data_IF_897760536198
#
_entry.id   IF_897760536198
#
_cell.length_a   1.000
_cell.length_b   1.000
_cell.length_c   1.000
_cell.angle_alpha   90.00
_cell.angle_beta   90.00
_cell.angle_gamma   90.00
#
_symmetry.space_group_name_H-M   'P 1'
#
loop_
_entity.id
_entity.type
_entity.pdbx_description
1 polymer ?
#
# COMPACT_ATOMS: atom_id res chain seq x y z
N UNK A 1 10.57 34.66 -22.02
CA UNK A 1 10.27 34.68 -20.67
C UNK A 1 8.89 33.40 -20.32
N UNK A 2 8.52 33.05 -21.61
CA UNK A 2 7.48 31.41 -21.48
C UNK A 2 8.44 29.91 -20.68
N UNK A 3 9.48 30.19 -20.63
CA UNK A 3 10.15 29.07 -20.20
C UNK A 3 9.95 28.84 -18.91
N UNK A 4 9.88 30.07 -17.73
CA UNK A 4 9.89 30.48 -16.12
C UNK A 4 8.62 30.23 -15.82
N UNK A 5 7.36 30.07 -16.52
CA UNK A 5 6.27 29.94 -15.88
C UNK A 5 5.81 28.75 -16.32
N UNK A 6 6.03 27.73 -17.35
CA UNK A 6 6.00 26.66 -17.69
C UNK A 6 6.78 25.40 -16.56
N UNK A 7 8.03 26.26 -15.90
CA UNK A 7 9.14 25.67 -14.51
C UNK A 7 8.17 25.47 -13.39
N UNK A 8 7.56 26.66 -13.67
CA UNK A 8 6.44 27.09 -11.75
C UNK A 8 5.68 26.30 -11.88
N UNK A 9 4.54 26.33 -12.97
CA UNK A 9 3.43 25.14 -13.34
C UNK A 9 3.86 23.72 -12.84
N UNK A 10 4.84 23.59 -13.23
CA UNK A 10 5.49 21.84 -12.98
C UNK A 10 5.66 22.05 -11.38
N UNK A 11 6.38 22.85 -10.94
CA UNK A 11 6.89 22.94 -9.49
C UNK A 11 4.89 22.53 -8.59
N UNK A 12 4.42 23.91 -9.31
CA UNK A 12 3.02 23.73 -8.39
C UNK A 12 2.10 22.51 -8.54
N UNK A 13 2.21 21.48 -9.51
CA UNK A 13 2.00 20.18 -10.31
C UNK A 13 2.26 19.18 -9.21
N UNK A 14 3.69 19.37 -8.90
CA UNK A 14 4.50 18.15 -7.82
C UNK A 14 4.09 18.28 -7.19
N UNK A 15 3.95 19.75 -6.02
CA UNK A 15 3.72 19.90 -5.02
C UNK A 15 2.08 19.57 -4.43
N UNK A 16 1.27 19.87 -5.48
CA UNK A 16 0.22 19.43 -5.28
C UNK A 16 -0.26 17.59 -5.49
N UNK A 17 0.40 17.20 -6.24
CA UNK A 17 0.31 15.91 -6.40
C UNK A 17 0.97 15.42 -5.14
N UNK A 18 2.40 15.63 -4.55
CA UNK A 18 2.93 15.12 -3.78
C UNK A 18 1.85 15.26 -2.11
N UNK A 19 1.33 16.40 -1.83
CA UNK A 19 0.24 16.92 -1.40
C UNK A 19 -0.91 15.67 -1.18
N UNK A 20 -1.54 15.91 -2.25
CA UNK A 20 -2.37 14.74 -2.66
C UNK A 20 -2.18 13.30 -1.91
N UNK A 21 -0.64 12.79 -2.76
CA UNK A 21 -0.80 11.49 -2.35
C UNK A 21 -0.23 11.29 -0.74
N UNK A 22 0.75 12.36 0.03
CA UNK A 22 0.74 12.20 1.47
C UNK A 22 -0.38 12.09 2.33
N UNK A 23 -2.08 12.80 1.84
CA UNK A 23 -2.81 12.75 2.33
C UNK A 23 -3.62 11.97 2.46
N UNK A 24 -3.42 10.82 1.12
CA UNK A 24 -4.05 9.54 0.36
C UNK A 24 -3.37 8.30 1.48
N UNK A 25 -2.21 8.27 1.50
CA UNK A 25 -1.44 7.53 2.47
C UNK A 25 -1.68 8.05 4.14
N UNK A 26 -1.82 8.78 4.90
CA UNK A 26 -2.39 9.17 6.13
C UNK A 26 -3.70 8.69 6.37
N UNK A 27 -4.18 8.82 5.27
CA UNK A 27 -5.98 8.62 5.10
C UNK A 27 -5.81 6.59 5.37
N UNK A 28 -5.45 6.56 4.48
CA UNK A 28 -5.34 4.82 4.54
C UNK A 28 -4.56 4.28 5.53
N UNK A 29 -3.17 4.89 6.17
CA UNK A 29 -3.14 4.32 7.21
C UNK A 29 -4.05 4.25 8.38
N UNK A 30 -4.37 5.72 8.55
CA UNK A 30 -5.54 5.84 9.33
C UNK A 30 -7.02 4.95 9.82
N UNK A 31 -7.50 4.49 8.31
CA UNK A 31 -8.41 3.50 8.27
C UNK A 31 -7.83 2.14 8.27
N UNK A 32 -6.82 1.83 7.90
CA UNK A 32 -6.47 0.54 7.59
C UNK A 32 -7.32 -0.55 8.95
N UNK A 33 -7.57 -1.21 8.58
CA UNK A 33 -8.27 -2.58 9.67
C UNK A 33 -6.66 -2.81 10.25
N UNK A 34 -6.97 -3.35 11.58
CA UNK A 34 -5.78 -3.71 12.81
C UNK A 34 -5.72 -5.18 12.89
N UNK A 35 -6.63 -5.71 12.17
CA UNK A 35 -7.04 -7.43 12.07
C UNK A 35 -7.23 -7.75 10.70
N UNK A 36 -7.24 -8.93 10.46
CA UNK A 36 -8.38 -9.54 9.35
C UNK A 36 -10.03 -9.28 9.58
N UNK A 37 -10.09 -8.51 8.56
CA UNK A 37 -12.08 -8.58 8.82
C UNK A 37 -13.06 -9.82 8.22
N UNK A 38 -13.99 -9.88 9.03
CA UNK A 38 -14.79 -10.69 8.36
C UNK A 38 -15.30 -10.41 7.13
N UNK A 39 -15.37 -11.18 6.24
CA UNK A 39 -15.58 -10.86 4.13
C UNK A 39 -14.55 -10.45 3.95
N UNK A 40 -14.48 -10.96 2.38
CA UNK A 40 -13.75 -10.68 1.67
C UNK A 40 -12.84 -12.11 1.01
N UNK A 41 -11.63 -11.59 0.91
CA UNK A 41 -10.12 -12.18 0.93
C UNK A 41 -8.77 -11.90 1.59
N UNK A 42 -9.18 -10.98 2.02
CA UNK A 42 -8.25 -10.06 2.93
C UNK A 42 -7.16 -11.49 4.08
N UNK A 43 -8.02 -12.26 4.52
CA UNK A 43 -7.46 -13.04 5.66
C UNK A 43 -6.45 -14.42 5.00
N UNK A 44 -7.01 -14.71 3.74
CA UNK A 44 -6.35 -15.25 2.77
C UNK A 44 -5.40 -14.87 2.14
N UNK A 45 -5.67 -13.14 1.70
CA UNK A 45 -4.52 -12.79 0.88
C UNK A 45 -3.18 -12.85 1.95
N UNK A 46 -3.61 -12.04 3.13
CA UNK A 46 -2.62 -12.17 4.44
C UNK A 46 -1.82 -13.38 4.74
N UNK A 47 -2.93 -14.58 5.06
CA UNK A 47 -2.40 -15.94 4.74
C UNK A 47 -1.50 -16.17 3.81
N UNK A 48 -1.60 -16.38 2.17
CA UNK A 48 -0.97 -16.31 1.30
C UNK A 48 0.55 -15.42 1.06
N UNK A 49 0.35 -14.28 1.70
CA UNK A 49 1.23 -13.51 1.98
C UNK A 49 2.40 -13.88 2.86
N UNK A 50 1.99 -14.38 3.83
CA UNK A 50 2.50 -15.09 5.07
C UNK A 50 3.32 -16.03 4.69
N UNK A 51 3.06 -17.28 3.96
CA UNK A 51 3.38 -18.86 3.73
C UNK A 51 4.30 -18.51 2.51
N UNK A 52 4.05 -17.27 1.90
CA UNK A 52 4.60 -17.37 0.16
C UNK A 52 3.37 -18.43 -0.56
N UNK A 53 2.52 -18.72 -0.28
CA UNK A 53 1.30 -19.56 -1.29
C UNK A 53 0.41 -18.89 -1.75
N UNK A 54 -0.31 -20.04 -2.47
CA UNK A 54 -1.62 -19.03 -3.68
C UNK A 54 -2.42 -18.98 -2.89
N UNK A 55 -3.06 -17.46 -3.33
CA UNK A 55 -4.05 -17.14 -2.88
C UNK A 55 -5.74 -17.64 -4.05
N UNK A 56 -5.19 -16.95 -5.00
CA UNK A 56 -6.28 -16.91 -5.97
C UNK A 56 -5.49 -17.91 -7.69
N UNK A 57 -6.55 -18.04 -8.52
CA UNK A 57 -5.31 -18.79 -9.48
C UNK A 57 -4.49 -18.02 -10.27
N UNK A 58 -4.68 -17.10 -10.40
CA UNK A 58 -3.91 -15.73 -10.97
C UNK A 58 -2.40 -15.85 -10.05
N UNK A 59 -2.50 -16.42 -8.98
CA UNK A 59 -0.87 -16.49 -7.92
C UNK A 59 -0.77 -14.96 -6.81
N UNK A 60 -1.06 -13.86 -7.93
CA UNK A 60 -0.44 -12.81 -7.47
C UNK A 60 0.82 -12.25 -7.06
N UNK A 61 1.85 -13.17 -7.35
CA UNK A 61 3.59 -13.49 -6.91
C UNK A 61 3.96 -12.25 -6.74
N UNK A 62 3.91 -10.87 -7.05
CA UNK A 62 4.54 -9.48 -6.67
C UNK A 62 4.14 -8.84 -5.24
N UNK A 63 2.30 -9.47 -5.36
CA UNK A 63 1.97 -8.79 -4.36
C UNK A 63 2.15 -9.51 -3.25
N UNK A 64 1.94 -11.07 -3.28
CA UNK A 64 2.58 -11.66 -2.08
C UNK A 64 4.17 -11.79 -1.44
N UNK A 65 4.64 -11.20 -2.33
CA UNK A 65 6.45 -11.06 -2.39
C UNK A 65 6.41 -10.07 -1.23
N UNK A 66 6.05 -8.74 -1.88
CA UNK A 66 6.09 -7.49 -1.45
C UNK A 66 5.29 -7.60 0.15
N UNK A 67 3.91 -8.32 0.11
CA UNK A 67 3.84 -8.63 1.67
C UNK A 67 4.26 -9.26 2.57
N UNK A 68 4.88 -10.34 1.82
CA UNK A 68 6.00 -11.04 2.78
C UNK A 68 7.33 -9.94 3.29
N UNK A 69 7.52 -9.26 2.10
CA UNK A 69 8.53 -8.45 2.89
C UNK A 69 8.26 -7.57 3.68
N UNK A 70 6.81 -6.91 3.62
CA UNK A 70 6.26 -5.69 4.93
C UNK A 70 6.24 -6.08 6.24
N UNK A 71 5.85 -8.14 6.30
CA UNK A 71 5.77 -8.57 7.50
C UNK A 71 7.27 -9.02 7.70
N UNK A 72 8.23 -8.92 7.38
CA UNK A 72 9.47 -9.00 7.98
C UNK A 72 9.69 -7.54 8.08
N UNK A 73 9.56 -6.34 7.44
CA UNK A 73 10.47 -5.43 7.61
C UNK A 73 9.62 -4.56 8.68
N UNK A 74 8.39 -4.77 9.11
CA UNK A 74 7.71 -4.28 10.01
C UNK A 74 7.76 -5.08 11.35
N UNK A 75 8.33 -5.17 12.10
CA UNK A 75 8.30 -6.67 13.32
C UNK A 75 6.88 -6.21 14.32
N UNK A 76 6.05 -5.39 14.38
CA UNK A 76 4.83 -4.82 15.41
C UNK A 76 3.66 -4.67 14.39
N UNK A 77 2.49 -5.12 15.34
CA UNK A 77 0.98 -5.23 14.72
C UNK A 77 0.63 -6.09 14.37
N UNK A 78 -0.31 -6.69 13.78
CA UNK A 78 -0.82 -8.32 13.28
C UNK A 78 -0.31 -8.50 11.72
N UNK A 79 -0.39 -9.65 11.53
CA UNK A 79 0.54 -10.01 9.86
C UNK A 79 -0.87 -9.52 9.05
N UNK A 80 -1.83 -9.58 8.91
CA UNK A 80 -3.14 -8.73 7.96
C UNK A 80 -2.81 -7.49 7.81
N UNK A 81 -2.68 -6.45 8.69
CA UNK A 81 -2.24 -5.30 8.78
C UNK A 81 -1.19 -5.03 8.26
N UNK A 82 0.08 -5.65 8.37
CA UNK A 82 1.51 -5.63 7.72
C UNK A 82 1.55 -5.34 6.46
N UNK A 83 0.43 -6.39 5.96
CA UNK A 83 0.56 -6.96 4.79
C UNK A 83 -0.45 -6.12 3.63
N UNK A 84 -1.33 -4.71 4.59
CA UNK A 84 -2.22 -4.34 4.24
C UNK A 84 -1.63 -3.08 3.94
N UNK A 85 -0.03 -3.08 4.78
CA UNK A 85 0.90 -1.23 4.26
C UNK A 85 1.22 -1.60 3.05
N UNK A 86 1.33 -2.73 2.00
CA UNK A 86 1.25 -2.71 0.97
C UNK A 86 0.15 -1.47 -0.11
N UNK A 87 -0.84 -1.78 0.48
CA UNK A 87 -2.13 -1.26 -0.27
C UNK A 87 -1.69 0.93 0.13
N UNK A 88 -1.61 0.70 1.39
CA UNK A 88 -1.12 2.02 1.77
C UNK A 88 -0.08 2.60 0.99
N UNK A 89 1.01 1.85 0.42
CA UNK A 89 2.03 2.50 -0.40
C UNK A 89 1.83 2.86 -1.45
N UNK A 90 0.41 1.87 -2.05
CA UNK A 90 0.77 1.54 -3.24
C UNK A 90 -0.81 2.10 -4.08
N UNK A 91 -1.47 2.49 -2.61
CA UNK A 91 -2.89 3.22 -3.49
C UNK A 91 -3.21 4.06 -4.18
#
# INVERSE_FOLDING_TARGET
>A
MEGTTAQEQRRLDAIAASAMTALAVVLYLATAAPTVTFGGDCGELAAAAWSLGIAHPTGYPLYLMLGKLLTLLVPWGEVAWRVALLSVLAG
#
